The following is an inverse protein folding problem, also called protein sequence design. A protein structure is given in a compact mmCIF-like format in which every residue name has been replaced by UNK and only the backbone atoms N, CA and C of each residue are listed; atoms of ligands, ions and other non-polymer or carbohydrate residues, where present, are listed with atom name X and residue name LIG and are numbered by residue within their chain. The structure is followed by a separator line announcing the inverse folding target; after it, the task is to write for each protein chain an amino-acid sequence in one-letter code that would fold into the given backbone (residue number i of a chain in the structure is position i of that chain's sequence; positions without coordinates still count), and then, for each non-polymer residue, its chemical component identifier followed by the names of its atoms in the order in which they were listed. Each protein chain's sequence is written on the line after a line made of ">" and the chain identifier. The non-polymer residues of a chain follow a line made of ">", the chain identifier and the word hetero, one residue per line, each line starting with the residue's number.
data_IF_078029074393
#
_entry.id   IF_078029074393
#
_cell.length_a   1.000
_cell.length_b   1.000
_cell.length_c   1.000
_cell.angle_alpha   90.00
_cell.angle_beta   90.00
_cell.angle_gamma   90.00
#
_symmetry.space_group_name_H-M   'P 1'
#
loop_
_entity.id
_entity.type
_entity.pdbx_description
1 polymer ?
#
# COMPACT_ATOMS: atom_id res chain seq x y z
N UNK A 1 -26.48 -15.53 44.22
CA UNK A 1 -27.85 -15.76 43.19
C UNK A 1 -28.19 -14.14 42.68
N UNK A 2 -28.48 -13.01 43.99
CA UNK A 2 -29.02 -12.12 43.17
C UNK A 2 -28.12 -11.30 43.08
N UNK A 3 -26.69 -11.12 43.56
CA UNK A 3 -25.44 -10.24 42.59
C UNK A 3 -25.03 -10.94 41.22
N UNK A 4 -25.11 -12.37 40.76
CA UNK A 4 -24.70 -12.75 39.67
C UNK A 4 -25.59 -12.02 38.71
N UNK A 5 -26.90 -12.21 38.98
CA UNK A 5 -28.13 -11.72 38.21
C UNK A 5 -27.71 -10.49 37.54
N UNK A 6 -27.24 -9.62 38.45
CA UNK A 6 -27.15 -8.16 38.47
C UNK A 6 -25.99 -7.47 37.51
N UNK A 7 -25.09 -8.25 37.89
CA UNK A 7 -23.61 -8.50 37.06
C UNK A 7 -24.20 -9.04 35.41
N UNK A 8 -24.19 -9.67 35.60
CA UNK A 8 -25.44 -10.41 33.82
C UNK A 8 -25.84 -9.36 33.71
N UNK A 9 -26.90 -8.90 33.86
CA UNK A 9 -27.89 -8.09 33.09
C UNK A 9 -26.81 -6.55 33.23
N UNK A 10 -26.13 -5.86 33.57
CA UNK A 10 -25.24 -5.19 33.26
C UNK A 10 -23.98 -5.41 32.22
N UNK A 11 -23.75 -6.56 32.18
CA UNK A 11 -22.62 -6.99 30.99
C UNK A 11 -23.26 -6.77 29.61
N UNK A 12 -24.63 -7.56 29.95
CA UNK A 12 -25.50 -7.64 28.53
C UNK A 12 -25.97 -5.75 28.08
N UNK A 13 -26.08 -5.13 28.86
CA UNK A 13 -26.39 -3.63 28.81
C UNK A 13 -25.19 -3.07 28.00
N UNK A 14 -23.68 -3.17 28.96
CA UNK A 14 -22.69 -2.59 28.24
C UNK A 14 -22.26 -3.27 26.93
N UNK A 15 -22.50 -4.37 26.58
CA UNK A 15 -22.32 -5.27 25.53
C UNK A 15 -23.29 -4.59 24.43
N UNK A 16 -24.39 -4.32 24.52
CA UNK A 16 -25.38 -3.88 23.58
C UNK A 16 -25.15 -1.98 23.26
N UNK A 17 -24.95 -1.15 24.33
CA UNK A 17 -24.55 -0.55 24.07
C UNK A 17 -22.76 -0.07 23.19
N UNK A 18 -21.85 -0.96 23.35
CA UNK A 18 -20.62 -1.16 22.69
C UNK A 18 -21.18 -1.64 21.27
N UNK A 19 -22.16 -2.80 21.02
CA UNK A 19 -22.43 -2.89 19.62
C UNK A 19 -22.85 -1.84 19.08
N UNK A 20 -23.61 -0.96 19.29
CA UNK A 20 -24.56 -0.06 18.84
C UNK A 20 -23.57 0.89 18.64
N UNK A 21 -22.49 1.48 19.52
CA UNK A 21 -21.86 2.31 19.14
C UNK A 21 -20.46 1.23 17.70
N UNK A 22 -19.93 0.16 17.76
CA UNK A 22 -19.69 -0.18 16.82
C UNK A 22 -20.68 -0.44 15.34
N UNK A 23 -22.32 0.08 15.60
CA UNK A 23 -22.69 0.17 14.35
C UNK A 23 -22.55 1.14 13.70
N UNK A 24 -23.06 2.20 14.28
CA UNK A 24 -22.75 3.78 14.00
C UNK A 24 -21.41 3.72 13.70
N UNK A 25 -20.43 3.38 14.15
CA UNK A 25 -18.88 4.01 13.39
C UNK A 25 -18.90 2.87 12.44
N UNK A 26 -19.36 1.60 12.18
CA UNK A 26 -19.32 1.08 10.72
C UNK A 26 -20.12 1.67 9.78
N UNK A 27 -21.34 2.26 9.83
CA UNK A 27 -22.14 2.93 9.21
C UNK A 27 -21.48 4.40 8.57
N UNK A 28 -20.70 5.31 9.39
CA UNK A 28 -19.82 6.41 9.59
C UNK A 28 -18.50 5.83 8.50
N UNK A 29 -18.21 4.61 8.80
CA UNK A 29 -17.19 4.51 7.84
C UNK A 29 -17.24 4.23 6.27
N UNK A 30 -18.77 3.47 6.27
CA UNK A 30 -19.31 3.35 5.47
C UNK A 30 -19.46 4.32 4.06
N UNK A 31 -20.17 5.15 4.79
CA UNK A 31 -20.58 6.62 3.99
C UNK A 31 -19.58 7.19 3.85
N UNK A 32 -18.12 7.23 4.93
CA UNK A 32 -17.30 8.01 4.10
C UNK A 32 -16.34 7.21 3.26
N UNK A 33 -16.68 5.48 2.64
CA UNK A 33 -15.83 5.29 2.22
C UNK A 33 -17.10 5.38 0.70
N UNK A 34 -18.21 5.70 0.83
CA UNK A 34 -18.84 5.54 0.00
C UNK A 34 -18.58 7.64 -1.01
N UNK A 35 -18.51 7.98 -0.16
CA UNK A 35 -17.77 9.73 -0.75
C UNK A 35 -16.40 9.61 -1.46
N UNK A 36 -15.24 8.96 -1.13
CA UNK A 36 -14.13 8.28 -1.07
C UNK A 36 -14.58 7.77 -3.04
N UNK A 37 -15.08 6.54 -2.93
CA UNK A 37 -15.33 6.24 -4.68
C UNK A 37 -16.18 6.95 -5.58
N UNK A 38 -17.23 8.03 -4.93
CA UNK A 38 -17.21 9.15 -5.90
C UNK A 38 -16.60 10.21 -6.16
N UNK A 39 -15.39 10.56 -5.48
CA UNK A 39 -14.51 11.04 -5.52
C UNK A 39 -13.64 10.70 -6.91
N UNK A 40 -13.24 9.17 -6.42
CA UNK A 40 -12.17 9.04 -7.17
C UNK A 40 -12.59 8.53 -8.53
N UNK A 41 -13.91 8.28 -8.76
CA UNK A 41 -15.02 8.36 -10.21
C UNK A 41 -15.01 9.50 -10.53
N UNK A 42 -15.37 10.55 -9.77
CA UNK A 42 -14.93 12.11 -10.93
C UNK A 42 -13.65 12.17 -11.31
N UNK A 43 -12.42 12.11 -10.68
CA UNK A 43 -11.07 12.33 -10.85
C UNK A 43 -10.63 11.49 -12.13
N UNK A 44 -11.23 10.64 -11.93
CA UNK A 44 -11.08 9.64 -13.63
C UNK A 44 -11.50 10.06 -14.33
N UNK A 45 -13.11 10.69 -14.63
CA UNK A 45 -13.86 11.25 -16.10
C UNK A 45 -12.81 12.24 -15.88
N UNK A 46 -12.41 13.37 -14.82
CA UNK A 46 -12.30 14.77 -15.20
C UNK A 46 -10.64 15.02 -16.12
N UNK A 47 -9.95 13.44 -15.11
CA UNK A 47 -8.90 13.30 -16.02
C UNK A 47 -8.22 12.69 -17.38
N UNK A 48 -9.21 11.84 -17.64
CA UNK A 48 -9.59 11.23 -18.98
C UNK A 48 -9.73 12.74 -20.40
N UNK A 49 -10.48 13.26 -19.81
CA UNK A 49 -10.33 14.78 -20.77
C UNK A 49 -9.35 14.92 -21.12
N UNK A 50 -8.15 15.71 -20.62
CA UNK A 50 -6.57 16.48 -20.48
C UNK A 50 -5.74 15.62 -21.30
N UNK A 51 -6.37 14.51 -20.41
CA UNK A 51 -5.52 12.76 -21.19
C UNK A 51 -5.22 12.86 -22.86
N UNK A 52 -6.59 12.94 -23.52
CA UNK A 52 -7.16 12.57 -24.38
C UNK A 52 -6.40 13.73 -25.56
N UNK A 53 -6.88 14.88 -25.16
CA UNK A 53 -6.45 15.82 -25.58
C UNK A 53 -4.75 16.02 -26.11
N UNK A 54 -4.01 15.49 -24.94
CA UNK A 54 -2.50 15.38 -24.96
C UNK A 54 -1.77 14.51 -25.99
N UNK A 55 -3.06 13.36 -25.54
CA UNK A 55 -2.46 11.93 -26.51
C UNK A 55 -3.35 12.17 -28.30
N UNK A 56 -4.16 12.50 -28.24
CA UNK A 56 -4.33 13.16 -29.89
C UNK A 56 -3.85 14.43 -30.35
N UNK A 57 -3.56 15.48 -29.78
CA UNK A 57 -2.93 16.26 -30.29
C UNK A 57 -0.71 15.81 -30.34
N UNK A 58 -0.91 15.25 -29.65
CA UNK A 58 0.57 14.87 -29.99
C UNK A 58 0.62 13.47 -31.20
N UNK A 59 -0.45 12.82 -31.15
CA UNK A 59 -0.05 11.59 -32.36
C UNK A 59 -0.61 12.86 -33.29
N UNK A 60 -1.43 13.62 -33.78
CA UNK A 60 -1.42 14.43 -34.76
C UNK A 60 -0.09 15.00 -35.22
N UNK A 61 0.24 15.53 -34.32
CA UNK A 61 1.97 16.36 -34.34
C UNK A 61 2.51 15.09 -34.57
N UNK A 62 2.73 13.88 -34.56
CA UNK A 62 3.34 12.72 -35.07
C UNK A 62 3.50 12.17 -36.44
N UNK A 63 1.85 11.55 -36.63
CA UNK A 63 1.57 11.10 -38.04
C UNK A 63 1.49 12.59 -39.21
N UNK A 64 1.24 13.68 -38.72
CA UNK A 64 1.21 14.78 -39.81
C UNK A 64 1.62 16.16 -39.70
N UNK A 65 2.63 15.84 -39.24
CA UNK A 65 4.41 17.40 -38.51
C UNK A 65 4.46 17.76 -40.50
N UNK A 66 4.55 16.85 -41.22
CA UNK A 66 4.94 17.65 -42.25
C UNK A 66 4.00 18.60 -43.17
N UNK A 67 2.83 18.21 -42.77
CA UNK A 67 1.41 18.46 -43.75
C UNK A 67 0.62 19.45 -43.16
N UNK A 68 0.83 19.34 -41.84
CA UNK A 68 0.21 20.37 -40.91
C UNK A 68 0.74 21.45 -40.98
N UNK A 69 0.18 23.10 -41.42
CA UNK A 69 0.72 24.47 -41.26
C UNK A 69 1.38 24.67 -40.12
N UNK A 70 2.11 25.60 -40.13
CA UNK A 70 2.75 26.34 -38.83
C UNK A 70 2.03 26.84 -37.55
N UNK A 71 0.40 27.18 -38.45
CA UNK A 71 -0.65 28.01 -37.09
C UNK A 71 -1.13 26.42 -36.26
N UNK A 72 -1.45 25.48 -37.08
CA UNK A 72 -1.64 24.10 -36.98
C UNK A 72 -1.01 23.37 -35.80
N UNK A 73 0.56 23.17 -36.35
CA UNK A 73 1.53 23.05 -35.27
C UNK A 73 1.62 23.50 -33.91
N UNK A 74 1.51 25.13 -33.95
CA UNK A 74 1.92 25.80 -32.69
C UNK A 74 0.12 25.87 -31.79
N UNK A 75 -0.59 25.42 -33.08
CA UNK A 75 -2.29 25.12 -31.55
C UNK A 75 -1.74 23.85 -31.11
N UNK A 76 -1.65 22.85 -31.86
CA UNK A 76 -1.53 21.44 -31.11
C UNK A 76 -0.51 21.49 -30.09
N UNK A 77 0.38 22.33 -29.93
CA UNK A 77 1.38 22.24 -29.16
C UNK A 77 0.87 23.35 -27.94
N UNK A 78 0.17 24.38 -28.29
CA UNK A 78 -0.71 25.24 -27.67
C UNK A 78 -1.56 24.00 -26.19
N UNK A 79 -2.66 23.45 -27.57
CA UNK A 79 -3.99 22.54 -26.28
C UNK A 79 -3.21 21.50 -25.78
N UNK A 80 -1.79 20.93 -26.41
CA UNK A 80 -0.94 19.83 -25.42
C UNK A 80 -0.72 20.69 -23.80
N UNK A 81 -0.07 21.83 -23.82
CA UNK A 81 0.55 22.81 -22.69
C UNK A 81 -0.37 22.95 -22.13
N UNK A 82 -2.32 23.48 -22.57
CA UNK A 82 -2.56 23.72 -22.03
C UNK A 82 -3.64 23.17 -21.09
N UNK A 83 -3.50 21.53 -21.43
CA UNK A 83 -4.13 20.12 -21.52
C UNK A 83 -3.42 19.64 -20.06
N UNK A 84 -1.68 19.89 -20.13
CA UNK A 84 -1.21 19.34 -18.95
C UNK A 84 -0.91 20.51 -17.91
N UNK A 85 -1.44 21.68 -18.13
CA UNK A 85 -1.44 22.70 -16.75
C UNK A 85 -3.11 22.48 -16.08
N UNK A 86 -3.77 22.04 -17.01
CA UNK A 86 -4.94 21.35 -16.22
C UNK A 86 -4.80 20.31 -15.47
N UNK A 87 -4.11 19.46 -15.93
CA UNK A 87 -3.86 18.38 -15.27
C UNK A 87 -3.27 18.63 -13.70
N UNK A 88 -2.00 19.33 -14.06
CA UNK A 88 -1.57 20.15 -13.01
C UNK A 88 -1.97 20.59 -12.19
N UNK A 89 -2.96 21.30 -12.32
CA UNK A 89 -4.12 22.36 -11.26
C UNK A 89 -5.17 21.15 -10.61
N UNK A 90 -5.65 20.13 -11.41
CA UNK A 90 -6.60 19.30 -10.89
C UNK A 90 -5.69 18.01 -9.50
N UNK A 91 -4.60 17.82 -9.90
CA UNK A 91 -3.64 17.28 -9.10
C UNK A 91 -2.93 17.91 -7.97
N UNK A 92 -3.31 19.20 -7.88
CA UNK A 92 -2.66 20.14 -6.77
C UNK A 92 -4.44 20.09 -6.07
N UNK A 93 -5.18 20.64 -6.89
CA UNK A 93 -6.48 20.42 -5.62
C UNK A 93 -6.85 19.05 -5.20
N UNK A 94 -6.76 17.78 -5.94
CA UNK A 94 -6.55 16.65 -5.25
C UNK A 94 -5.59 16.23 -4.19
N UNK A 95 -4.12 17.10 -4.03
CA UNK A 95 -3.50 16.83 -3.05
C UNK A 95 -3.66 17.41 -1.38
N UNK A 96 -4.56 18.93 -2.15
CA UNK A 96 -5.08 20.08 -1.38
C UNK A 96 -6.09 19.26 -0.31
N UNK A 97 -7.21 18.68 -1.23
CA UNK A 97 -8.29 17.75 -0.38
C UNK A 97 -7.74 16.83 0.60
N UNK A 98 -6.78 15.94 -0.43
CA UNK A 98 -6.16 14.47 0.71
C UNK A 98 -5.03 15.27 1.62
N UNK A 99 -4.39 16.36 2.02
CA UNK A 99 -3.94 17.15 3.02
C UNK A 99 -5.03 17.59 4.06
N UNK A 100 -5.96 17.50 3.50
CA UNK A 100 -7.15 18.06 4.57
C UNK A 100 -7.60 17.24 4.96
N UNK A 101 -7.76 16.10 4.63
CA UNK A 101 -8.44 14.71 4.99
C UNK A 101 -7.24 12.96 5.66
N UNK A 102 -7.41 13.42 6.54
CA UNK A 102 -6.56 11.76 6.68
C UNK A 102 -6.74 10.42 6.32
N UNK A 103 -7.83 10.50 5.07
CA UNK A 103 -8.21 9.34 5.09
C UNK A 103 -7.98 8.23 3.60
N UNK A 104 -6.83 8.55 2.93
CA UNK A 104 -6.43 7.96 1.93
C UNK A 104 -5.10 6.69 2.31
N UNK A 105 -5.05 6.47 3.28
CA UNK A 105 -3.94 5.28 3.55
C UNK A 105 -4.29 3.88 2.86
N UNK A 106 -5.22 3.60 2.70
CA UNK A 106 -5.86 2.23 2.28
C UNK A 106 -6.00 1.84 1.36
N UNK A 107 -6.86 2.82 0.57
CA UNK A 107 -7.56 2.52 -0.71
C UNK A 107 -6.67 1.71 -1.97
N UNK A 108 -5.74 3.03 -2.29
CA UNK A 108 -5.12 2.78 -3.48
C UNK A 108 -4.33 1.49 -3.80
N UNK A 109 -4.30 0.87 -2.81
CA UNK A 109 -3.02 -0.61 -2.59
C UNK A 109 -4.38 -1.61 -2.24
N UNK A 110 -4.90 -1.49 -1.77
CA UNK A 110 -6.41 -2.78 -1.53
C UNK A 110 -6.92 -3.43 -2.44
N UNK A 111 -6.49 -3.04 -3.93
CA UNK A 111 -6.87 -3.94 -5.26
C UNK A 111 -5.77 -4.74 -5.26
N UNK A 112 -4.36 -4.74 -4.93
CA UNK A 112 -3.48 -5.48 -4.65
C UNK A 112 -3.20 -6.66 -3.86
N UNK A 113 -4.19 -5.76 -2.63
CA UNK A 113 -3.77 -6.88 -1.46
C UNK A 113 -5.09 -8.18 -1.59
N UNK A 114 -5.87 -7.34 -2.21
CA UNK A 114 -7.47 -8.27 -2.47
C UNK A 114 -6.91 -9.60 -3.75
N UNK A 115 -6.49 -9.01 -4.74
CA UNK A 115 -5.57 -9.85 -5.94
C UNK A 115 -4.56 -10.86 -5.36
N UNK A 116 -4.17 -10.73 -4.13
CA UNK A 116 -2.91 -11.42 -3.36
C UNK A 116 -3.87 -12.74 -1.72
N UNK A 117 -5.20 -11.80 -2.29
CA UNK A 117 -5.91 -12.71 -1.41
C UNK A 117 -5.67 -12.08 -0.05
N UNK A 118 -5.71 -10.98 0.78
CA UNK A 118 -5.08 -10.35 1.19
C UNK A 118 -6.17 -9.15 1.71
N UNK A 119 -6.81 -8.37 3.08
CA UNK A 119 -7.53 -7.69 3.37
C UNK A 119 -6.45 -6.37 4.04
N UNK A 120 -7.25 -5.46 4.20
CA UNK A 120 -6.00 -4.50 5.57
C UNK A 120 -5.82 -5.00 6.66
N UNK A 121 -4.65 -4.88 7.21
CA UNK A 121 -4.07 -5.53 8.28
C UNK A 121 -5.27 -5.58 9.45
N UNK A 122 -5.36 -4.33 9.60
CA UNK A 122 -6.49 -4.32 10.61
C UNK A 122 -7.81 -4.75 10.96
N UNK A 123 -8.62 -5.38 9.76
CA UNK A 123 -9.33 -6.15 9.50
C UNK A 123 -8.62 -7.60 9.67
N UNK A 124 -8.16 -8.10 8.89
CA UNK A 124 -7.50 -9.46 9.06
C UNK A 124 -7.42 -9.26 10.44
N UNK A 125 -6.49 -8.65 11.69
CA UNK A 125 -6.42 -8.91 12.84
C UNK A 125 -7.13 -8.91 13.97
N UNK A 126 -8.57 -8.63 13.59
CA UNK A 126 -10.16 -7.96 14.14
C UNK A 126 -10.79 -9.58 13.72
N UNK A 127 -10.24 -10.44 12.20
CA UNK A 127 -11.00 -11.54 11.89
C UNK A 127 -10.62 -12.49 12.19
N UNK A 128 -8.85 -12.81 12.58
CA UNK A 128 -8.20 -13.99 12.59
C UNK A 128 -8.72 -14.76 13.49
N UNK A 129 -9.71 -14.45 14.68
CA UNK A 129 -10.24 -15.31 15.20
C UNK A 129 -9.44 -15.65 16.54
N UNK A 130 -8.09 -15.63 16.29
CA UNK A 130 -7.31 -15.86 17.23
C UNK A 130 -6.74 -14.79 17.93
N UNK A 131 -6.31 -14.55 19.22
CA UNK A 131 -6.00 -13.38 20.37
C UNK A 131 -4.42 -12.61 19.55
N UNK A 132 -4.11 -12.02 18.20
CA UNK A 132 -3.52 -11.25 17.67
C UNK A 132 -2.92 -10.15 18.48
N UNK A 133 -2.13 -9.89 19.37
CA UNK A 133 -1.37 -9.33 20.21
C UNK A 133 -0.40 -7.97 19.20
N UNK A 134 -0.10 -8.58 18.28
CA UNK A 134 0.98 -7.58 17.94
C UNK A 134 0.67 -8.46 15.83
N UNK A 135 0.96 -7.27 14.57
CA UNK A 135 0.85 -7.99 13.42
C UNK A 135 1.97 -6.94 12.88
N UNK A 136 2.29 -7.36 11.80
CA UNK A 136 3.08 -6.51 11.26
C UNK A 136 2.96 -6.72 9.65
N UNK A 137 2.66 -5.72 8.45
CA UNK A 137 3.04 -6.22 7.09
C UNK A 137 3.52 -5.36 6.31
N UNK A 138 4.69 -5.96 5.59
CA UNK A 138 5.04 -5.45 4.37
C UNK A 138 4.62 -5.45 3.21
N UNK A 139 3.94 -4.65 2.15
CA UNK A 139 4.01 -4.71 0.68
C UNK A 139 4.80 -4.05 -0.05
N UNK A 140 5.29 -4.49 -1.06
CA UNK A 140 6.34 -4.22 -1.99
C UNK A 140 5.36 -4.28 -3.59
N UNK A 141 5.20 -3.12 -4.21
CA UNK A 141 4.26 -3.49 -5.35
C UNK A 141 5.33 -2.24 -6.07
N UNK A 142 6.38 -3.26 -7.30
CA UNK A 142 7.25 -2.59 -8.34
C UNK A 142 5.89 -2.15 -9.28
N UNK A 143 6.59 -1.42 -10.17
CA UNK A 143 5.98 -0.64 -11.33
C UNK A 143 5.89 -1.97 -12.20
N UNK A 144 7.16 -2.42 -12.49
CA UNK A 144 7.26 -3.84 -13.66
C UNK A 144 7.40 -4.87 -13.21
N UNK A 145 7.10 -5.19 -12.01
CA UNK A 145 7.30 -7.03 -11.18
C UNK A 145 6.51 -7.53 -10.45
N UNK A 146 6.36 -8.55 -10.29
CA UNK A 146 5.33 -9.35 -8.98
C UNK A 146 5.74 -8.61 -7.85
N UNK A 147 3.99 -8.11 -7.42
CA UNK A 147 3.73 -7.86 -5.85
C UNK A 147 4.34 -8.56 -4.86
N UNK A 148 5.22 -8.00 -4.14
CA UNK A 148 5.10 -9.10 -2.98
C UNK A 148 4.43 -8.51 -1.17
N UNK A 149 4.16 -9.44 -0.68
CA UNK A 149 3.83 -9.32 0.83
C UNK A 149 4.02 -10.07 1.54
N UNK A 150 4.60 -9.59 2.79
CA UNK A 150 4.96 -10.44 4.06
C UNK A 150 4.38 -9.81 4.80
N UNK A 151 3.45 -10.73 5.76
CA UNK A 151 2.70 -10.49 7.02
C UNK A 151 3.26 -11.39 7.85
N UNK A 152 3.39 -10.96 9.27
CA UNK A 152 4.21 -11.55 10.74
C UNK A 152 3.12 -10.94 11.61
N UNK A 153 2.68 -12.05 12.73
CA UNK A 153 1.90 -12.01 13.65
C UNK A 153 2.20 -12.73 14.75
N UNK A 154 2.50 -12.01 15.74
CA UNK A 154 2.02 -12.80 17.08
C UNK A 154 0.36 -12.97 17.77
N UNK A 155 0.20 -14.53 18.17
CA UNK A 155 -1.02 -14.99 18.36
C UNK A 155 -0.74 -15.31 20.13
N UNK A 156 -2.03 -15.00 21.29
CA UNK A 156 -1.98 -15.11 22.35
C UNK A 156 -2.76 -16.20 22.62
N UNK A 157 -1.94 -16.52 23.78
CA UNK A 157 -2.59 -18.20 24.43
C UNK A 157 -2.03 -18.66 25.81
N UNK A 158 -2.03 -19.88 26.33
CA UNK A 158 -1.03 -19.99 27.32
C UNK A 158 0.81 -19.92 26.88
N UNK A 159 0.87 -20.08 25.20
CA UNK A 159 2.03 -19.72 24.86
C UNK A 159 1.77 -18.92 23.96
N UNK A 160 3.28 -17.66 23.38
CA UNK A 160 3.15 -16.97 22.23
C UNK A 160 3.75 -17.34 21.32
N UNK A 161 3.02 -17.58 20.11
CA UNK A 161 3.29 -18.26 19.08
C UNK A 161 3.76 -17.16 18.02
N UNK A 162 4.76 -16.90 17.24
CA UNK A 162 5.20 -15.95 15.90
C UNK A 162 4.94 -16.71 14.60
N UNK A 163 3.94 -16.43 13.90
CA UNK A 163 3.97 -16.78 12.17
C UNK A 163 4.08 -15.84 11.48
N UNK A 164 4.14 -16.34 10.25
CA UNK A 164 4.74 -15.67 9.19
C UNK A 164 4.29 -16.17 7.62
N UNK A 165 3.36 -15.36 6.99
CA UNK A 165 3.25 -15.56 5.48
C UNK A 165 3.98 -14.36 4.78
N UNK A 166 4.41 -15.19 3.28
CA UNK A 166 5.07 -14.72 2.64
C UNK A 166 3.88 -14.83 1.07
N UNK A 167 3.77 -13.61 0.41
CA UNK A 167 2.64 -13.79 -1.04
C UNK A 167 3.82 -13.41 -2.05
N UNK A 168 3.93 -13.89 -3.12
CA UNK A 168 4.46 -13.35 -4.29
C UNK A 168 3.70 -13.45 -5.65
N UNK A 169 3.09 -12.23 -6.57
CA UNK A 169 1.73 -11.92 -7.23
C UNK A 169 2.51 -12.73 -8.64
N UNK A 170 2.20 -12.80 -9.69
CA UNK A 170 2.35 -13.20 -10.92
C UNK A 170 2.72 -12.15 -11.67
N UNK A 171 2.53 -10.84 -11.63
CA UNK A 171 2.91 -9.92 -12.57
C UNK A 171 2.37 -9.09 -13.04
N UNK A 172 2.40 -8.40 -14.12
CA UNK A 172 1.52 -7.50 -14.86
C UNK A 172 0.58 -8.35 -16.05
N UNK A 173 0.17 -9.02 -15.50
CA UNK A 173 -1.62 -9.72 -16.61
C UNK A 173 -1.10 -9.01 -17.92
N UNK A 174 -1.19 -9.32 -19.16
CA UNK A 174 -1.16 -8.85 -20.50
C UNK A 174 -2.38 -7.50 -21.13
N UNK A 175 -3.02 -7.65 -19.94
CA UNK A 175 -4.31 -6.73 -20.09
C UNK A 175 -4.35 -5.24 -19.05
N UNK A 176 -4.76 -4.16 -19.13
CA UNK A 176 -4.84 -3.40 -18.14
C UNK A 176 -5.85 -3.20 -17.40
N UNK A 177 -6.29 -3.68 -16.31
CA UNK A 177 -7.32 -3.59 -15.48
C UNK A 177 -7.65 -5.61 -15.10
N UNK A 178 -6.77 -6.57 -15.46
CA UNK A 178 -6.79 -7.76 -14.66
C UNK A 178 -6.03 -7.55 -13.51
N UNK A 179 -6.36 -7.38 -12.17
CA UNK A 179 -5.59 -7.61 -11.24
C UNK A 179 -4.97 -9.63 -11.31
N UNK A 180 -3.57 -9.64 -11.51
CA UNK A 180 -3.04 -11.14 -11.74
C UNK A 180 -2.82 -11.91 -10.09
N UNK A 181 -3.42 -12.99 -10.79
CA UNK A 181 -3.56 -14.06 -9.27
C UNK A 181 -1.86 -14.37 -8.44
N UNK A 182 -2.43 -14.57 -7.11
CA UNK A 182 -1.49 -15.48 -6.23
C UNK A 182 -0.41 -16.09 -7.24
N UNK A 183 1.26 -16.19 -7.25
CA UNK A 183 1.66 -17.37 -7.78
C UNK A 183 2.16 -18.06 -6.93
N UNK A 184 2.38 -17.82 -5.94
CA UNK A 184 3.24 -18.37 -4.83
C UNK A 184 2.80 -17.73 -3.42
N UNK A 185 2.94 -18.74 -2.62
CA UNK A 185 2.58 -18.33 -0.78
C UNK A 185 3.13 -19.31 0.01
N UNK A 186 4.02 -19.01 1.03
CA UNK A 186 4.55 -20.26 1.76
C UNK A 186 4.13 -18.92 3.50
N UNK A 187 3.91 -20.05 4.04
CA UNK A 187 3.41 -19.70 5.65
C UNK A 187 5.08 -20.65 6.32
N UNK A 188 5.22 -19.82 7.66
CA UNK A 188 6.84 -20.48 8.50
C UNK A 188 6.18 -19.98 9.95
N UNK A 189 6.86 -20.81 11.27
CA UNK A 189 6.82 -20.21 12.42
C UNK A 189 8.05 -19.52 12.38
N UNK A 190 8.36 -18.35 13.28
CA UNK A 190 9.21 -17.23 13.04
C UNK A 190 9.99 -17.97 14.70
N UNK A 191 11.16 -17.71 14.93
CA UNK A 191 11.81 -18.40 16.32
C UNK A 191 12.08 -16.84 17.28
N UNK A 192 11.65 -16.83 18.43
CA UNK A 192 11.31 -15.51 19.39
C UNK A 192 12.49 -14.40 19.31
N UNK A 193 13.71 -14.94 18.35
CA UNK A 193 15.28 -14.15 18.50
C UNK A 193 14.78 -13.03 17.06
N UNK A 194 14.24 -13.72 16.00
CA UNK A 194 13.93 -13.10 14.60
C UNK A 194 12.97 -12.11 15.31
N UNK A 195 11.30 -12.24 15.90
CA UNK A 195 10.77 -11.46 16.36
C UNK A 195 10.98 -10.29 16.65
N UNK A 196 11.97 -10.66 17.72
CA UNK A 196 12.56 -9.33 19.08
C UNK A 196 13.21 -8.49 18.03
N UNK A 197 14.35 -8.95 17.09
CA UNK A 197 14.93 -8.29 16.06
C UNK A 197 13.93 -7.52 15.34
N UNK A 198 13.01 -7.82 14.59
CA UNK A 198 12.15 -6.67 13.97
C UNK A 198 11.68 -6.23 15.14
N UNK A 199 10.69 -6.57 16.49
CA UNK A 199 10.22 -5.32 17.10
C UNK A 199 11.64 -3.91 17.34
N UNK A 200 12.65 -4.62 17.44
CA UNK A 200 13.74 -3.59 17.83
C UNK A 200 14.07 -2.66 16.56
N UNK A 201 13.49 -3.30 15.07
CA UNK A 201 13.92 -2.19 14.08
C UNK A 201 12.57 -1.22 13.95
N UNK A 202 11.16 -2.13 14.31
CA UNK A 202 10.03 -1.18 14.52
C UNK A 202 10.10 0.18 15.33
N UNK A 203 11.11 -0.27 16.36
CA UNK A 203 11.03 0.76 17.35
C UNK A 203 12.28 1.82 16.97
N UNK A 204 13.58 1.35 16.14
CA UNK A 204 14.33 2.24 15.68
C UNK A 204 13.78 3.52 14.68
N UNK A 205 13.32 2.63 13.68
CA UNK A 205 12.13 3.12 12.75
C UNK A 205 11.56 4.17 13.19
N UNK A 206 10.99 4.49 14.26
CA UNK A 206 9.95 5.04 15.46
C UNK A 206 8.66 5.18 14.55
N UNK A 207 8.56 3.81 13.64
CA UNK A 207 7.16 3.62 13.07
C UNK A 207 5.64 3.93 13.83
N UNK A 208 5.83 4.12 15.28
CA UNK A 208 4.59 4.23 15.88
C UNK A 208 4.54 5.53 16.79
N UNK A 209 5.85 6.42 16.75
CA UNK A 209 5.70 7.56 17.49
C UNK A 209 6.14 8.71 16.40
N UNK A 210 6.70 8.71 15.54
CA UNK A 210 6.91 9.69 14.59
C UNK A 210 5.88 9.55 13.07
N UNK A 211 5.43 10.73 13.06
CA UNK A 211 4.81 10.56 11.63
C UNK A 211 5.28 10.96 10.55
N UNK A 212 6.65 11.54 10.72
CA UNK A 212 7.57 12.06 9.63
C UNK A 212 8.51 10.85 9.09
N UNK A 213 8.91 9.97 10.22
CA UNK A 213 9.88 8.85 9.57
C UNK A 213 9.91 8.23 8.93
N UNK A 214 8.66 8.14 8.33
CA UNK A 214 8.21 7.57 6.87
C UNK A 214 7.47 8.26 5.70
N UNK A 215 7.51 9.20 5.83
CA UNK A 215 6.73 10.12 5.27
C UNK A 215 7.71 10.65 4.01
N UNK A 216 8.18 9.88 2.89
CA UNK A 216 8.99 10.86 1.91
C UNK A 216 7.27 11.54 1.21
N UNK A 217 7.54 12.62 1.59
CA UNK A 217 6.67 13.65 0.92
C UNK A 217 6.39 13.53 -0.59
N UNK A 218 4.79 12.79 -0.55
CA UNK A 218 4.18 12.20 -1.75
C UNK A 218 4.02 13.04 -2.94
N UNK A 219 4.89 14.29 -3.68
CA UNK A 219 4.94 15.50 -4.52
C UNK A 219 5.31 14.58 -5.49
N UNK A 220 5.95 13.68 -5.75
CA UNK A 220 6.51 13.06 -6.61
C UNK A 220 5.66 11.68 -7.13
N UNK A 221 4.81 11.32 -6.90
CA UNK A 221 3.50 10.93 -7.14
C UNK A 221 3.31 10.30 -8.86
N UNK A 222 3.40 11.58 -9.33
CA UNK A 222 3.28 11.62 -11.04
C UNK A 222 4.29 11.71 -11.70
N UNK A 223 5.44 11.78 -11.51
CA UNK A 223 6.49 11.66 -12.79
C UNK A 223 7.61 10.64 -11.93
N UNK A 224 7.51 9.67 -12.78
CA UNK A 224 8.39 8.23 -12.81
C UNK A 224 7.72 7.13 -13.57
N UNK A 225 7.55 7.10 -14.87
CA UNK A 225 7.85 5.47 -15.51
C UNK A 225 8.34 4.52 -14.96
N UNK A 226 8.44 4.44 -13.77
CA UNK A 226 9.53 3.31 -13.09
C UNK A 226 9.66 3.63 -11.74
N UNK A 227 9.67 2.70 -11.06
CA UNK A 227 9.71 2.60 -9.04
C UNK A 227 9.32 1.64 -8.53
N UNK A 228 9.27 1.52 -7.11
CA UNK A 228 8.79 0.58 -5.95
C UNK A 228 7.98 1.37 -5.21
N UNK A 229 6.44 1.01 -4.70
CA UNK A 229 6.08 1.29 -3.58
C UNK A 229 6.44 0.31 -2.40
N UNK A 230 6.66 1.34 -1.08
CA UNK A 230 7.01 0.15 0.35
C UNK A 230 5.33 1.05 1.10
N UNK A 231 5.04 -0.57 1.19
CA UNK A 231 3.69 -0.29 2.50
C UNK A 231 4.28 -0.91 3.56
N UNK A 232 4.37 0.04 4.91
CA UNK A 232 4.12 -1.31 6.06
C UNK A 232 3.08 -0.82 6.83
N UNK A 233 2.22 -1.83 7.26
CA UNK A 233 0.92 -1.45 8.36
C UNK A 233 1.69 -2.65 9.56
N UNK A 234 1.24 -2.18 10.50
CA UNK A 234 1.39 -2.44 11.98
C UNK A 234 0.02 -2.75 12.52
N UNK A 235 -0.14 -3.22 13.72
CA UNK A 235 -1.47 -3.53 14.54
C UNK A 235 -0.64 -4.15 15.61
N UNK A 236 -1.23 -3.48 16.85
CA UNK A 236 -0.70 -3.47 18.26
C UNK A 236 -1.95 -2.94 19.23
N UNK A 237 -2.07 -4.35 19.74
CA UNK A 237 -3.25 -3.85 20.97
C UNK A 237 -4.39 -2.58 20.84
N UNK A 238 -4.77 -2.88 19.30
CA UNK A 238 -6.11 -2.46 19.19
C UNK A 238 -5.79 -1.57 18.25
N UNK A 239 -4.55 -0.76 18.27
CA UNK A 239 -4.20 -0.02 17.24
C UNK A 239 -3.59 -0.33 15.84
N UNK A 240 -3.95 0.78 14.49
CA UNK A 240 -3.88 0.17 13.75
C UNK A 240 -3.14 1.94 12.79
N UNK A 241 -1.86 1.33 11.72
CA UNK A 241 -0.94 2.25 11.06
C UNK A 241 -0.29 1.58 10.63
N UNK A 242 -0.71 2.73 8.85
CA UNK A 242 -0.17 2.30 7.98
C UNK A 242 1.08 3.64 7.31
N UNK A 243 1.99 3.27 6.90
CA UNK A 243 3.22 3.90 6.05
C UNK A 243 3.57 3.87 4.61
N UNK A 244 3.62 4.34 3.67
CA UNK A 244 4.05 4.44 2.45
C UNK A 244 4.99 5.44 1.94
N UNK A 245 6.30 4.38 1.39
CA UNK A 245 7.25 5.15 1.06
C UNK A 245 7.81 4.95 -0.72
N UNK A 246 7.83 5.66 -1.36
CA UNK A 246 7.81 5.74 -2.60
C UNK A 246 9.15 5.80 -3.24
N UNK A 247 9.80 4.66 -3.86
CA UNK A 247 11.39 4.17 -4.04
C UNK A 247 12.14 5.03 -3.43
N UNK A 248 12.59 4.29 -1.87
CA UNK A 248 13.14 4.56 -1.17
C UNK A 248 14.71 4.39 -1.63
N UNK A 249 14.80 5.92 -1.16
CA UNK A 249 16.58 6.14 -1.20
C UNK A 249 17.42 5.82 0.19
N UNK A 250 18.03 5.16 0.31
CA UNK A 250 19.42 4.36 1.67
C UNK A 250 19.25 5.72 2.49
N UNK A 251 19.78 7.21 1.88
CA UNK A 251 20.21 8.18 2.40
C UNK A 251 18.87 8.88 2.78
N UNK A 252 17.76 9.15 2.44
CA UNK A 252 16.93 9.74 2.73
C UNK A 252 15.96 8.66 3.03
N UNK A 253 15.57 7.65 3.36
CA UNK A 253 14.02 6.86 4.00
C UNK A 253 14.91 5.35 4.92
N UNK A 254 15.99 5.90 5.35
CA UNK A 254 16.81 4.89 6.24
C UNK A 254 15.61 4.33 7.46
N UNK A 255 14.65 4.64 8.21
CA UNK A 255 13.55 3.72 8.36
C UNK A 255 13.55 2.74 7.72
N UNK A 256 12.73 3.11 6.19
CA UNK A 256 12.02 2.47 5.40
C UNK A 256 13.32 1.10 5.14
N UNK A 257 14.30 1.23 4.92
CA UNK A 257 15.44 0.20 4.62
C UNK A 257 15.70 -0.22 6.07
N UNK A 258 15.65 -0.06 7.10
CA UNK A 258 15.49 -0.90 8.76
C UNK A 258 14.58 -1.92 8.84
N UNK A 259 13.38 -1.42 8.53
CA UNK A 259 11.70 -2.12 8.55
C UNK A 259 12.00 -3.35 7.35
N UNK A 260 12.01 -2.97 6.50
CA UNK A 260 12.35 -3.77 5.00
C UNK A 260 13.22 -4.72 5.31
N UNK A 261 14.43 -4.75 5.22
CA UNK A 261 15.31 -5.26 5.95
C UNK A 261 15.03 -6.33 7.10
N UNK A 262 14.15 -5.84 7.99
CA UNK A 262 14.23 -7.06 9.03
C UNK A 262 12.82 -7.88 8.85
N UNK A 263 12.26 -7.43 7.99
CA UNK A 263 10.91 -8.04 6.78
C UNK A 263 11.41 -9.08 6.47
N UNK A 264 12.12 -8.54 5.26
CA UNK A 264 12.92 -9.55 4.65
C UNK A 264 13.46 -10.66 4.91
N UNK A 265 14.16 -10.27 6.04
CA UNK A 265 15.47 -11.32 6.48
C UNK A 265 14.73 -12.07 7.66
N UNK A 266 13.31 -12.47 7.48
CA UNK A 266 12.22 -13.38 8.39
C UNK A 266 11.80 -14.57 7.03
N UNK A 267 12.27 -14.25 5.63
CA UNK A 267 11.82 -15.46 4.93
C UNK A 267 12.62 -16.32 4.67
N UNK A 268 12.03 -17.54 4.23
CA UNK A 268 12.55 -18.23 3.70
C UNK A 268 13.79 -18.68 2.83
N UNK A 269 14.93 -19.08 2.96
CA UNK A 269 15.73 -18.61 1.87
C UNK A 269 15.50 -19.20 0.88
N UNK A 270 15.00 -20.28 0.39
CA UNK A 270 14.52 -21.01 -0.85
C UNK A 270 12.98 -19.74 -1.24
N UNK A 271 12.35 -19.04 -0.57
CA UNK A 271 11.65 -18.21 -1.34
C UNK A 271 12.18 -17.10 -1.47
N UNK A 272 12.80 -16.38 -1.16
CA UNK A 272 13.94 -15.59 -1.05
C UNK A 272 14.73 -15.46 -2.19
N UNK A 273 15.45 -16.63 -2.90
CA UNK A 273 15.90 -17.38 -4.16
C UNK A 273 14.75 -17.03 -4.80
N UNK A 274 13.78 -17.65 -4.68
CA UNK A 274 12.30 -18.00 -6.57
C UNK A 274 12.33 -16.50 -6.55
N UNK A 275 11.82 -15.59 -5.15
CA UNK A 275 11.33 -14.29 -5.88
C UNK A 275 12.75 -13.72 -6.45
N UNK A 276 13.99 -13.93 -5.55
CA UNK A 276 14.69 -13.01 -6.01
C UNK A 276 15.43 -13.06 -7.64
N UNK A 277 14.74 -14.61 -8.08
CA UNK A 277 14.91 -15.25 -9.63
C UNK A 277 13.55 -14.41 -10.51
N UNK A 278 12.40 -14.53 -9.86
CA UNK A 278 11.55 -13.67 -10.33
C UNK A 278 11.55 -12.62 -10.72
N UNK A 279 12.25 -11.64 -10.10
CA UNK A 279 12.29 -10.33 -10.56
C UNK A 279 13.96 -10.18 -11.24
N UNK A 280 14.32 -10.95 -11.15
CA UNK A 280 15.96 -10.76 -11.94
C UNK A 280 15.38 -11.24 -13.34
N UNK A 281 14.21 -11.56 -13.32
CA UNK A 281 13.82 -12.38 -15.20
C UNK A 281 12.98 -10.80 -15.44
N UNK A 282 12.84 -10.16 -15.01
CA UNK A 282 12.05 -8.59 -15.29
C UNK A 282 13.12 -7.50 -15.82
N UNK A 283 12.82 -7.35 -17.10
CA UNK A 283 13.51 -6.38 -17.92
C UNK A 283 14.21 -5.34 -16.90
N UNK A 284 14.38 -5.07 -15.79
CA UNK A 284 14.74 -3.59 -15.27
C UNK A 284 15.83 -3.56 -14.05
N UNK A 285 17.03 -4.01 -14.42
CA UNK A 285 18.34 -4.55 -13.59
C UNK A 285 18.37 -3.57 -12.18
N UNK A 286 18.04 -1.75 -12.34
CA UNK A 286 18.50 -0.89 -11.70
C UNK A 286 17.97 -0.71 -10.48
N UNK A 287 16.13 -1.43 -10.26
CA UNK A 287 15.77 -0.96 -9.15
C UNK A 287 15.67 -2.48 -8.58
N UNK A 288 16.39 -3.42 -9.20
CA UNK A 288 16.16 -4.33 -8.31
C UNK A 288 17.64 -4.54 -7.54
N UNK A 289 17.85 -4.07 -8.15
CA UNK A 289 19.55 -3.73 -7.49
C UNK A 289 19.92 -3.35 -6.26
N UNK A 290 19.40 -2.57 -5.71
CA UNK A 290 18.64 -1.66 -4.69
C UNK A 290 17.68 -2.65 -3.66
N UNK A 291 17.21 -4.03 -4.07
CA UNK A 291 16.36 -4.44 -2.89
C UNK A 291 17.84 -5.43 -2.68
N UNK A 292 18.35 -5.86 -4.32
CA UNK A 292 19.63 -6.90 -3.73
C UNK A 292 19.87 -6.74 -2.76
N UNK A 293 21.11 -5.37 -2.88
CA UNK A 293 21.94 -4.60 -1.76
C UNK A 293 21.41 -4.70 -0.02
N UNK A 294 20.29 -4.76 -0.01
CA UNK A 294 19.39 -5.12 1.31
C UNK A 294 19.27 -6.22 1.58
N UNK A 295 19.36 -6.92 1.07
CA UNK A 295 19.71 -8.74 1.14
C UNK A 295 20.90 -8.83 1.49
N UNK A 296 22.07 -8.46 0.61
CA UNK A 296 23.57 -8.53 0.67
C UNK A 296 24.32 -8.21 1.83
N UNK A 297 24.06 -7.17 2.61
CA UNK A 297 24.62 -6.34 3.59
C UNK A 297 24.11 -6.47 4.89
#
# INVERSE_FOLDING_TARGET
>A
MKDEDKTKEQTIKELASLRESLCRCAADLQARNQDLDDVARYVISEFRSPVGMIVGFAGLLDEEYATLSEEERRYCTRTIKQSGHKMTKMVNALLLLANSRRLFDNVWYAAYLAAMGETSLSQWALEAGENVSKAYRFTCLPASSAPLVIRVWATGGETVRFQAIAKLGSGRGEREGETDPLSQETEWTLASEKWDSLLAAIEESKFWTDDSSLEQLGWLRMVGTGGEEWIFEGWRDGQYKARAVWNPDDEKARAAYVLCRALVNLLPEQFALEMARFWAADSWPEIHQRFKNAIER
#
